data_IF_619381366596
#
_entry.id   IF_619381366596
#
_cell.length_a   1.000
_cell.length_b   1.000
_cell.length_c   1.000
_cell.angle_alpha   90.00
_cell.angle_beta   90.00
_cell.angle_gamma   90.00
#
_symmetry.space_group_name_H-M   'P 1'
#
loop_
_entity.id
_entity.type
_entity.pdbx_description
1 polymer ?
#
# COMPACT_ATOMS: atom_id res chain seq x y z
N UNK A 1 19.00 9.91 6.93
CA UNK A 1 17.94 9.83 8.32
C UNK A 1 18.33 11.66 9.39
N UNK A 2 17.34 11.55 10.13
CA UNK A 2 17.73 12.62 11.12
C UNK A 2 18.87 12.10 12.04
N UNK A 3 20.25 13.58 12.05
CA UNK A 3 21.32 13.63 12.65
C UNK A 3 20.68 12.57 14.20
N UNK A 4 21.61 11.64 14.65
CA UNK A 4 21.38 10.96 15.81
C UNK A 4 20.31 9.81 15.79
N UNK A 5 19.89 9.37 14.37
CA UNK A 5 18.61 8.33 14.46
C UNK A 5 19.50 7.10 15.39
N UNK A 6 18.65 7.16 16.16
CA UNK A 6 19.19 5.17 16.82
C UNK A 6 18.31 4.46 16.14
N UNK A 7 18.58 2.96 15.35
CA UNK A 7 17.94 1.87 15.44
C UNK A 7 17.78 1.00 17.00
N UNK A 8 16.54 1.15 17.40
CA UNK A 8 16.47 0.42 18.69
C UNK A 8 15.90 -1.17 18.12
N UNK A 9 16.50 -1.95 18.56
CA UNK A 9 16.06 -3.31 18.17
C UNK A 9 14.73 -3.81 19.33
N UNK A 10 13.62 -4.37 18.99
CA UNK A 10 12.52 -5.12 19.68
C UNK A 10 11.97 -5.88 19.11
N UNK A 11 11.90 -7.24 20.15
CA UNK A 11 11.14 -8.22 19.33
C UNK A 11 10.77 -8.78 20.49
N UNK A 12 9.09 -8.51 20.26
CA UNK A 12 7.91 -9.29 20.96
C UNK A 12 6.59 -9.42 20.64
N UNK A 13 5.70 -10.09 21.42
CA UNK A 13 4.65 -10.36 21.00
C UNK A 13 3.75 -8.88 20.37
N UNK A 14 2.91 -8.99 19.34
CA UNK A 14 1.76 -7.91 19.40
C UNK A 14 0.92 -7.73 20.16
N UNK A 15 0.74 -8.42 20.95
CA UNK A 15 -0.05 -8.59 21.85
C UNK A 15 0.28 -7.75 23.56
N UNK A 16 1.78 -7.79 23.08
CA UNK A 16 2.21 -7.14 24.71
C UNK A 16 2.57 -5.89 24.29
N UNK A 17 1.91 -5.12 23.24
CA UNK A 17 2.21 -3.72 22.74
C UNK A 17 0.90 -3.00 23.59
N UNK A 18 0.92 -2.38 24.47
CA UNK A 18 -0.34 -1.46 25.02
C UNK A 18 -1.08 -0.51 24.17
N UNK A 19 -0.44 0.12 23.19
CA UNK A 19 -1.13 0.55 22.14
C UNK A 19 -0.76 0.30 21.09
N UNK A 20 -0.83 0.30 19.51
CA UNK A 20 -0.36 0.90 17.95
C UNK A 20 -1.15 1.89 17.67
N UNK A 21 -0.37 2.87 17.69
CA UNK A 21 -0.74 4.35 16.98
C UNK A 21 -0.48 3.95 15.33
N UNK A 22 -1.16 4.64 14.59
CA UNK A 22 -1.10 4.65 13.19
C UNK A 22 -1.37 6.10 13.13
N UNK A 23 -0.02 6.70 12.37
CA UNK A 23 -0.31 8.35 12.50
C UNK A 23 -0.18 8.76 10.65
N UNK A 24 -1.25 9.46 10.26
CA UNK A 24 -0.80 9.93 8.82
C UNK A 24 -0.18 11.17 8.79
N UNK A 25 0.90 11.35 8.24
CA UNK A 25 2.45 12.23 7.94
C UNK A 25 2.17 12.76 6.78
N UNK A 26 1.18 12.83 5.95
CA UNK A 26 1.22 14.06 4.60
C UNK A 26 0.84 14.93 4.80
N UNK A 27 1.44 16.22 4.81
CA UNK A 27 1.67 17.62 5.20
C UNK A 27 2.10 17.50 6.21
N UNK A 28 2.48 17.20 7.29
CA UNK A 28 3.33 17.21 8.39
C UNK A 28 4.65 17.15 8.86
N UNK A 29 5.26 17.59 9.48
CA UNK A 29 6.81 17.47 9.47
C UNK A 29 7.61 16.25 9.56
N UNK A 30 6.44 15.40 10.00
CA UNK A 30 7.21 13.85 10.08
C UNK A 30 7.20 13.19 8.89
N UNK A 31 6.87 13.95 7.65
CA UNK A 31 6.46 13.74 6.38
C UNK A 31 7.85 13.01 5.78
N UNK A 32 9.17 13.97 6.10
CA UNK A 32 10.53 14.23 5.74
C UNK A 32 10.98 12.46 6.46
N UNK A 33 10.58 12.51 8.04
CA UNK A 33 11.20 11.21 8.67
C UNK A 33 10.39 10.17 7.42
N UNK A 34 9.08 10.08 7.44
CA UNK A 34 8.77 8.47 6.83
C UNK A 34 9.54 8.31 5.29
N UNK A 35 10.48 9.78 4.58
CA UNK A 35 10.70 9.68 3.42
C UNK A 35 12.31 8.96 3.62
N UNK A 36 12.58 9.66 4.70
CA UNK A 36 13.99 9.23 4.82
C UNK A 36 14.27 7.57 5.58
N UNK A 37 13.12 6.85 6.20
CA UNK A 37 13.20 5.28 6.76
C UNK A 37 12.80 5.01 5.02
N UNK A 38 11.95 5.47 4.65
CA UNK A 38 11.22 4.74 2.88
C UNK A 38 13.10 4.72 2.24
N UNK A 39 13.71 5.69 1.92
CA UNK A 39 14.77 5.57 1.33
C UNK A 39 16.07 4.72 1.49
N UNK A 40 16.20 4.94 3.03
CA UNK A 40 17.00 4.25 3.79
C UNK A 40 16.77 2.21 3.99
N UNK A 41 15.81 1.95 4.12
CA UNK A 41 15.24 0.42 4.57
C UNK A 41 14.00 -0.01 3.69
N UNK A 42 13.30 0.67 2.65
CA UNK A 42 12.63 0.30 1.55
C UNK A 42 13.29 -0.31 0.38
N UNK A 43 12.95 -1.84 -0.01
CA UNK A 43 14.14 -2.24 -0.89
C UNK A 43 13.56 -1.89 -2.42
N UNK A 44 12.40 -0.91 -2.51
CA UNK A 44 12.45 -0.16 -3.88
C UNK A 44 12.95 1.22 -3.61
N UNK A 45 13.61 1.62 -2.69
CA UNK A 45 14.00 2.61 -2.30
C UNK A 45 12.61 3.64 -2.18
N UNK A 46 13.11 5.30 -1.85
CA UNK A 46 12.56 6.33 -1.91
C UNK A 46 11.71 6.62 -3.50
N UNK A 47 11.33 6.62 -3.94
CA UNK A 47 10.54 7.73 -5.22
C UNK A 47 9.39 8.56 -4.95
N UNK A 48 9.45 10.02 -4.98
CA UNK A 48 8.01 10.57 -4.87
C UNK A 48 7.56 10.75 -5.67
N UNK A 49 6.63 9.43 -5.43
CA UNK A 49 5.30 9.55 -6.52
C UNK A 49 4.69 10.78 -6.84
N UNK A 50 4.57 11.30 -8.29
CA UNK A 50 3.36 12.28 -8.70
C UNK A 50 2.11 12.11 -8.10
N UNK A 51 0.92 13.05 -7.82
CA UNK A 51 -0.04 12.72 -7.28
C UNK A 51 -0.25 13.02 -5.75
N UNK A 52 -1.82 12.07 -5.42
CA UNK A 52 -2.54 12.16 -4.39
C UNK A 52 -2.04 10.61 -3.35
N UNK A 53 -1.10 10.95 -2.52
CA UNK A 53 -0.75 10.25 -1.42
C UNK A 53 -0.70 10.30 0.17
N UNK A 54 -1.43 9.28 0.86
CA UNK A 54 -1.00 8.82 2.34
C UNK A 54 0.04 8.26 2.33
N UNK A 55 0.98 8.85 3.59
CA UNK A 55 1.55 8.68 4.29
C UNK A 55 1.39 8.07 5.38
N UNK A 56 1.77 7.20 6.03
CA UNK A 56 1.47 6.43 7.66
C UNK A 56 2.96 5.81 8.19
N UNK A 57 2.94 6.81 9.58
CA UNK A 57 4.06 5.86 10.59
C UNK A 57 3.60 5.60 11.84
N UNK A 58 3.87 4.09 11.97
CA UNK A 58 3.22 3.39 13.05
C UNK A 58 4.00 3.24 14.05
N UNK A 59 3.61 3.43 15.66
CA UNK A 59 4.24 3.24 16.83
C UNK A 59 3.57 2.23 17.69
N UNK A 60 4.36 1.65 18.17
CA UNK A 60 3.97 0.59 19.49
C UNK A 60 4.63 1.48 20.63
N UNK A 61 3.70 1.68 21.95
CA UNK A 61 4.09 2.32 22.86
C UNK A 61 5.20 3.37 22.66
N UNK A 62 5.33 4.04 21.79
CA UNK A 62 6.49 5.53 21.41
C UNK A 62 7.08 4.57 20.49
N UNK A 63 7.65 3.04 20.00
CA UNK A 63 8.67 2.70 19.71
C UNK A 63 8.18 2.63 18.08
N UNK A 64 9.29 2.89 17.57
CA UNK A 64 8.83 3.17 15.53
C UNK A 64 8.77 1.43 15.38
N UNK A 65 7.90 1.49 14.57
CA UNK A 65 7.77 -0.10 14.29
C UNK A 65 7.86 -0.18 12.22
N UNK A 66 6.99 0.65 11.98
CA UNK A 66 6.65 0.78 10.77
C UNK A 66 6.01 1.64 10.12
N UNK A 67 6.69 1.90 8.56
CA UNK A 67 6.05 2.75 7.49
C UNK A 67 4.77 1.93 6.29
N UNK A 68 3.82 2.56 6.25
CA UNK A 68 3.09 2.23 5.22
C UNK A 68 2.47 3.73 4.03
N UNK A 69 2.59 3.44 2.90
CA UNK A 69 1.65 4.27 1.74
C UNK A 69 1.36 4.10 1.07
N UNK A 70 0.47 4.80 0.17
CA UNK A 70 -0.44 4.76 -0.26
C UNK A 70 -0.56 5.89 -1.70
N UNK A 71 -1.23 5.29 -2.61
CA UNK A 71 -0.61 6.87 -4.07
C UNK A 71 -1.87 5.73 -5.09
N UNK A 72 -1.86 6.90 -6.00
CA UNK A 72 -2.62 6.85 -7.11
C UNK A 72 -2.33 5.18 -8.13
N UNK A 73 -3.36 4.29 -8.10
CA UNK A 73 -3.82 3.07 -8.92
C UNK A 73 -2.47 3.40 -9.93
N UNK A 74 -1.68 1.76 -10.09
CA UNK A 74 -1.45 1.83 -11.76
C UNK A 74 -2.63 1.63 -12.67
N UNK A 75 -2.15 2.39 -13.86
CA UNK A 75 -2.74 2.63 -14.77
C UNK A 75 -3.30 1.67 -15.86
N UNK A 76 -2.35 0.72 -16.05
CA UNK A 76 -3.32 -0.81 -16.51
C UNK A 76 -2.60 -1.73 -15.78
N UNK A 77 -4.09 -2.49 -15.35
CA UNK A 77 -3.29 -3.64 -14.79
C UNK A 77 -4.84 -4.38 -15.31
N UNK A 78 -4.07 -5.51 -16.39
CA UNK A 78 -4.78 -6.36 -16.91
C UNK A 78 -5.62 -7.44 -16.02
N UNK A 79 -5.14 -8.01 -14.80
CA UNK A 79 -6.13 -8.39 -14.00
C UNK A 79 -7.13 -7.66 -12.97
N UNK A 80 -6.54 -6.59 -12.80
CA UNK A 80 -7.43 -5.74 -11.88
C UNK A 80 -8.92 -5.53 -13.04
N UNK A 81 -8.21 -5.26 -13.99
CA UNK A 81 -9.46 -4.50 -15.27
C UNK A 81 -10.15 -5.76 -15.78
N UNK A 82 -9.97 -6.83 -15.84
CA UNK A 82 -10.72 -8.14 -15.93
C UNK A 82 -11.59 -8.36 -14.58
N UNK A 83 -10.79 -8.20 -13.56
CA UNK A 83 -11.91 -8.78 -12.43
C UNK A 83 -12.55 -7.96 -11.90
N UNK A 84 -12.45 -6.66 -12.59
CA UNK A 84 -13.48 -5.51 -12.20
C UNK A 84 -14.50 -5.58 -13.80
N UNK A 85 -14.39 -6.33 -14.36
CA UNK A 85 -14.99 -5.64 -16.13
C UNK A 85 -15.04 -4.41 -16.58
N UNK A 86 -13.44 -4.16 -16.32
CA UNK A 86 -13.14 -3.03 -17.22
C UNK A 86 -13.13 -3.05 -18.22
N UNK A 87 -13.06 -1.98 -19.44
CA UNK A 87 -12.87 -2.12 -20.79
C UNK A 87 -11.60 -0.34 -20.73
N UNK A 88 -11.07 0.25 -21.63
CA UNK A 88 -10.28 1.26 -21.11
C UNK A 88 -10.83 2.34 -21.30
N UNK A 89 -12.31 2.63 -21.19
CA UNK A 89 -12.49 4.15 -20.99
C UNK A 89 -13.55 3.72 -19.70
N UNK A 90 -13.87 2.59 -19.51
CA UNK A 90 -14.42 2.65 -17.99
C UNK A 90 -12.95 2.50 -16.56
N UNK A 91 -11.68 2.35 -17.23
CA UNK A 91 -10.91 2.53 -16.30
C UNK A 91 -10.44 3.70 -16.52
N UNK A 92 -10.25 3.89 -17.30
CA UNK A 92 -10.03 6.10 -17.34
C UNK A 92 -10.88 6.97 -16.58
N UNK A 93 -12.00 6.68 -16.50
CA UNK A 93 -13.01 6.98 -15.87
C UNK A 93 -12.97 6.58 -14.11
N UNK A 94 -12.73 5.47 -13.99
CA UNK A 94 -12.97 5.46 -12.36
C UNK A 94 -11.59 4.61 -11.72
N UNK A 95 -10.37 4.68 -12.20
CA UNK A 95 -9.00 4.40 -11.92
C UNK A 95 -9.04 5.02 -10.58
N UNK A 96 -9.49 6.64 -10.70
CA UNK A 96 -9.15 7.52 -9.76
C UNK A 96 -9.95 6.99 -8.39
N UNK A 97 -11.03 5.94 -8.08
CA UNK A 97 -11.21 5.33 -6.89
C UNK A 97 -10.50 4.21 -6.49
N UNK A 98 -9.43 4.01 -7.23
CA UNK A 98 -8.69 3.11 -6.67
C UNK A 98 -7.39 3.85 -6.62
N UNK A 99 -6.50 3.18 -5.21
CA UNK A 99 -5.16 3.45 -4.86
C UNK A 99 -4.62 1.84 -4.38
N UNK A 100 -2.86 2.08 -5.10
CA UNK A 100 -1.79 1.40 -4.33
C UNK A 100 -1.70 1.33 -3.24
N UNK A 101 -1.16 0.69 -2.40
CA UNK A 101 -0.34 0.52 -1.44
C UNK A 101 0.88 0.18 -1.83
N UNK A 102 1.83 0.96 -2.22
CA UNK A 102 3.00 1.48 -2.95
C UNK A 102 4.44 1.51 -2.41
N UNK A 103 4.06 1.44 -0.82
CA UNK A 103 4.95 1.36 -0.19
C UNK A 103 4.56 0.16 1.09
N UNK A 104 5.61 -0.29 1.74
CA UNK A 104 4.95 -1.12 3.24
C UNK A 104 6.54 -1.72 3.61
N UNK A 105 6.90 -1.13 4.36
CA UNK A 105 8.00 -1.38 5.47
C UNK A 105 8.02 -1.52 6.66
N UNK A 106 8.17 -2.93 7.40
CA UNK A 106 8.10 -3.16 8.58
C UNK A 106 9.76 -2.87 9.08
N UNK A 107 10.24 -2.01 9.75
CA UNK A 107 11.85 -1.73 10.18
C UNK A 107 12.55 -2.90 10.08
N UNK A 108 13.51 -3.09 9.86
CA UNK A 108 14.59 -4.23 9.73
C UNK A 108 14.73 -4.96 10.99
N UNK A 109 15.10 -4.05 12.10
CA UNK A 109 15.18 -4.39 13.61
C UNK A 109 13.89 -4.83 14.58
N UNK A 110 12.79 -4.97 14.08
CA UNK A 110 11.26 -4.98 14.33
C UNK A 110 11.35 -6.42 14.08
N UNK A 111 11.19 -7.70 15.37
CA UNK A 111 10.33 -8.71 15.06
C UNK A 111 9.12 -8.66 16.22
N UNK A 112 8.15 -8.24 15.21
CA UNK A 112 7.09 -8.63 15.71
C UNK A 112 6.20 -9.47 14.86
N UNK A 113 5.00 -10.74 15.83
CA UNK A 113 4.92 -11.44 14.84
C UNK A 113 3.67 -10.91 14.37
N UNK A 114 2.60 -11.41 13.39
CA UNK A 114 1.37 -10.88 12.96
C UNK A 114 1.59 -9.42 12.46
N UNK A 115 2.17 -8.39 13.24
CA UNK A 115 2.22 -7.36 12.73
C UNK A 115 2.07 -6.52 11.37
N UNK A 116 2.43 -6.86 10.74
CA UNK A 116 2.04 -6.48 8.98
C UNK A 116 0.70 -6.80 9.04
N UNK A 117 -0.23 -7.96 8.52
CA UNK A 117 -1.35 -8.17 8.66
C UNK A 117 -2.03 -7.35 9.55
N UNK A 118 -1.84 -6.92 11.21
CA UNK A 118 -2.60 -6.18 11.86
C UNK A 118 -2.55 -4.88 11.24
N UNK A 119 -1.44 -4.18 10.52
CA UNK A 119 -1.48 -3.17 10.17
C UNK A 119 -2.25 -2.72 9.51
N UNK A 120 -2.24 -3.28 8.34
CA UNK A 120 -3.06 -3.35 7.02
C UNK A 120 -4.19 -3.58 7.10
N UNK A 121 -5.01 -4.37 8.30
CA UNK A 121 -6.52 -4.45 8.60
C UNK A 121 -7.16 -3.10 9.64
N UNK A 122 -6.08 -3.04 10.52
CA UNK A 122 -6.13 -1.51 10.65
C UNK A 122 -6.46 0.01 9.46
N UNK A 123 -5.31 -0.21 8.75
CA UNK A 123 -5.44 0.77 7.53
C UNK A 123 -6.20 0.66 7.12
N UNK A 124 -6.91 -0.47 6.39
CA UNK A 124 -8.02 -0.48 5.82
C UNK A 124 -9.32 0.14 6.27
N UNK A 125 -9.39 -0.10 7.41
CA UNK A 125 -10.91 0.29 8.03
C UNK A 125 -10.97 1.76 7.86
N UNK A 126 -9.43 2.88 8.22
CA UNK A 126 -10.15 4.09 8.14
C UNK A 126 -9.19 5.39 6.73
N UNK A 127 -8.99 4.67 5.89
CA UNK A 127 -8.12 5.11 5.16
C UNK A 127 -8.94 5.70 3.76
N UNK A 128 -10.26 5.02 3.95
CA UNK A 128 -11.51 5.89 2.95
C UNK A 128 -11.72 7.04 3.66
N UNK A 129 -11.84 7.20 4.60
CA UNK A 129 -11.72 8.56 5.62
C UNK A 129 -10.87 9.34 5.29
N UNK A 130 -9.90 9.18 5.67
CA UNK A 130 -8.34 9.80 5.93
C UNK A 130 -8.05 10.33 4.31
N UNK A 131 -8.22 9.72 3.31
CA UNK A 131 -8.65 10.19 2.10
C UNK A 131 -9.47 11.15 1.22
N UNK A 132 -10.74 10.96 1.93
CA UNK A 132 -11.25 11.76 1.52
C UNK A 132 -11.77 12.97 2.11
N UNK A 133 -11.32 13.24 3.68
CA UNK A 133 -10.56 14.51 4.31
C UNK A 133 -9.72 14.77 3.65
N UNK A 134 -8.93 14.17 3.42
CA UNK A 134 -7.39 15.07 2.97
C UNK A 134 -7.57 15.47 0.97
N UNK A 135 -8.03 14.96 0.35
CA UNK A 135 -8.04 14.82 -0.77
C UNK A 135 -9.75 15.56 -1.51
N UNK A 136 -10.51 15.40 -0.30
CA UNK A 136 -12.16 15.10 -0.95
C UNK A 136 -12.52 14.32 -1.79
N UNK A 137 -11.97 13.15 -1.83
CA UNK A 137 -11.95 12.02 -2.92
C UNK A 137 -12.49 10.53 -2.25
N UNK A 138 -13.11 9.76 -3.14
CA UNK A 138 -14.14 8.59 -2.44
C UNK A 138 -13.13 7.76 -3.17
N UNK A 139 -12.41 6.42 -2.38
CA UNK A 139 -11.59 5.35 -3.01
C UNK A 139 -12.27 3.95 -2.24
N UNK A 140 -12.48 3.49 -3.39
CA UNK A 140 -13.73 2.03 -3.23
C UNK A 140 -12.74 1.14 -2.80
N UNK A 141 -11.30 1.11 -3.50
CA UNK A 141 -10.35 -0.05 -3.61
C UNK A 141 -9.13 -0.11 -3.42
N UNK A 142 -8.34 -0.65 -2.88
CA UNK A 142 -6.61 -0.97 -1.94
C UNK A 142 -6.45 -2.09 -3.37
N UNK A 143 -5.25 -1.54 -4.36
CA UNK A 143 -4.44 -2.26 -4.62
C UNK A 143 -3.28 -2.69 -4.31
N UNK A 144 -2.69 -3.68 -4.62
CA UNK A 144 -0.88 -3.91 -4.18
C UNK A 144 -0.33 -5.15 -5.19
N UNK A 145 1.24 -5.22 -5.52
CA UNK A 145 1.89 -5.33 -6.22
C UNK A 145 2.83 -6.23 -5.36
N UNK A 146 2.68 -7.41 -5.41
CA UNK A 146 3.80 -8.12 -4.34
C UNK A 146 5.06 -8.63 -5.59
N UNK A 147 6.34 -8.69 -5.36
CA UNK A 147 7.19 -9.46 -6.17
C UNK A 147 7.18 -10.70 -5.83
N UNK A 148 7.15 -11.92 -6.38
CA UNK A 148 7.24 -13.56 -5.92
C UNK A 148 8.18 -13.34 -5.73
N UNK A 149 9.71 -13.35 -6.67
CA UNK A 149 10.79 -13.68 -6.09
C UNK A 149 11.19 -13.16 -4.76
N UNK A 150 10.40 -12.52 -3.86
CA UNK A 150 11.25 -11.78 -2.71
C UNK A 150 10.14 -11.64 -1.86
N UNK A 151 9.05 -12.16 -1.96
CA UNK A 151 8.01 -12.04 -0.72
C UNK A 151 6.97 -12.99 -0.91
N UNK A 152 6.35 -13.96 -0.19
CA UNK A 152 5.10 -14.43 -0.34
C UNK A 152 3.42 -13.80 -0.23
N UNK A 153 3.76 -12.72 -0.36
CA UNK A 153 2.31 -12.54 -0.21
C UNK A 153 1.58 -12.45 1.19
N UNK A 154 2.07 -13.02 2.10
CA UNK A 154 1.50 -13.92 3.57
C UNK A 154 0.76 -12.73 4.41
N UNK A 155 1.29 -11.41 4.84
CA UNK A 155 0.29 -10.71 5.68
C UNK A 155 -0.73 -10.14 4.86
N UNK A 156 -0.80 -10.53 3.25
CA UNK A 156 -2.11 -9.29 2.18
C UNK A 156 -2.96 -10.27 2.63
N UNK A 157 -2.49 -11.66 2.23
CA UNK A 157 -3.76 -13.09 2.68
C UNK A 157 -4.20 -13.03 3.96
N UNK A 158 -3.46 -12.78 4.70
CA UNK A 158 -3.66 -13.12 6.43
C UNK A 158 -4.13 -11.96 6.98
N UNK A 159 -4.70 -10.42 6.01
CA UNK A 159 -5.37 -9.57 6.07
C UNK A 159 -6.67 -9.58 5.45
N UNK A 160 -7.03 -10.37 4.90
CA UNK A 160 -8.25 -10.86 3.84
C UNK A 160 -8.27 -9.87 2.34
N UNK A 161 -7.01 -9.49 1.56
CA UNK A 161 -6.97 -8.76 0.50
C UNK A 161 -6.98 -10.42 -0.16
N UNK A 162 -8.06 -10.54 -1.62
CA UNK A 162 -7.83 -11.24 -2.50
C UNK A 162 -7.00 -11.22 -3.63
N UNK A 163 -6.13 -12.36 -3.76
CA UNK A 163 -5.45 -12.50 -4.99
C UNK A 163 -6.20 -12.70 -5.94
N UNK A 164 -6.14 -11.64 -7.10
CA UNK A 164 -6.98 -11.60 -8.58
C UNK A 164 -6.01 -11.94 -10.02
N UNK A 165 -4.80 -12.56 -9.66
CA UNK A 165 -3.66 -12.72 -10.90
C UNK A 165 -2.61 -12.30 -10.62
N UNK A 166 -1.41 -12.07 -11.02
CA UNK A 166 -0.47 -11.98 -11.75
C UNK A 166 0.28 -10.44 -12.72
N UNK A 167 1.00 -9.45 -12.53
CA UNK A 167 1.62 -9.20 -13.67
C UNK A 167 2.49 -9.77 -15.06
N UNK A 168 2.56 -9.52 -15.88
CA UNK A 168 2.83 -9.90 -17.01
C UNK A 168 4.54 -10.05 -17.33
N UNK A 169 5.02 -9.23 -16.48
CA UNK A 169 6.52 -9.09 -16.19
C UNK A 169 7.12 -7.87 -17.60
N UNK A 170 5.86 -6.67 -17.69
CA UNK A 170 6.49 -6.12 -19.22
C UNK A 170 6.92 -4.73 -18.46
N UNK A 171 6.60 -4.15 -17.37
CA UNK A 171 7.05 -2.96 -16.42
C UNK A 171 5.91 -2.19 -16.85
N UNK A 172 6.30 -0.42 -16.30
CA UNK A 172 5.14 0.84 -16.47
C UNK A 172 5.20 0.69 -17.72
N UNK A 173 6.40 1.06 -18.11
CA UNK A 173 6.81 2.17 -19.53
C UNK A 173 7.32 1.04 -20.64
N UNK A 174 6.91 -0.09 -20.45
CA UNK A 174 7.43 -0.74 -22.36
C UNK A 174 6.00 -1.02 -23.15
N UNK A 175 6.62 -0.53 -24.44
CA UNK A 175 5.46 0.11 -25.05
C UNK A 175 5.46 -1.23 -26.07
N UNK A 176 6.73 -1.68 -26.28
CA UNK A 176 7.33 -2.55 -27.31
C UNK A 176 7.12 -4.36 -26.95
N UNK A 177 6.99 -4.41 -25.58
CA UNK A 177 6.90 -5.88 -24.96
C UNK A 177 8.33 -6.78 -24.95
N UNK A 178 9.04 -5.39 -24.77
CA UNK A 178 10.89 -5.91 -24.38
C UNK A 178 11.53 -5.86 -23.54
N UNK A 179 11.00 -5.54 -22.32
CA UNK A 179 11.15 -5.45 -20.81
C UNK A 179 10.78 -7.03 -19.83
N UNK A 180 12.06 -7.08 -19.10
CA UNK A 180 11.37 -8.76 -18.36
C UNK A 180 12.01 -8.23 -16.90
N UNK A 181 11.04 -7.60 -15.83
CA UNK A 181 10.66 -6.77 -14.79
C UNK A 181 10.03 -7.93 -14.03
N UNK A 182 10.08 -8.40 -13.28
CA UNK A 182 9.62 -9.53 -12.03
C UNK A 182 8.30 -9.42 -11.73
N UNK A 183 8.33 -10.55 -11.79
CA UNK A 183 6.24 -11.31 -11.98
C UNK A 183 5.60 -10.38 -10.54
N UNK A 184 5.00 -10.17 -10.22
CA UNK A 184 4.30 -9.80 -9.13
C UNK A 184 2.40 -10.41 -9.04
N UNK A 185 2.47 -10.52 -8.04
CA UNK A 185 1.45 -11.24 -7.65
C UNK A 185 0.28 -9.70 -7.41
N UNK A 186 -1.11 -9.47 -7.63
CA UNK A 186 -1.66 -8.95 -7.15
C UNK A 186 -2.80 -9.22 -6.26
N UNK A 187 -2.86 -8.55 -5.70
CA UNK A 187 -3.74 -8.67 -4.43
C UNK A 187 -4.63 -7.25 -4.64
N UNK A 188 -5.91 -6.76 -4.05
CA UNK A 188 -6.67 -5.92 -3.85
C UNK A 188 -7.43 -6.33 -2.47
N UNK A 189 -8.10 -4.93 -1.44
CA UNK A 189 -9.37 -4.71 -1.12
C UNK A 189 -10.13 -4.41 -0.84
N UNK A 190 -11.71 -4.78 -1.12
CA UNK A 190 -12.49 -3.88 -1.29
C UNK A 190 -12.85 -3.10 -0.17
N UNK A 191 -12.85 -1.77 0.14
CA UNK A 191 -13.25 -0.23 1.50
C UNK A 191 -15.09 -0.53 1.23
N UNK A 192 -15.39 -0.65 -0.18
CA UNK A 192 -16.94 -0.41 -0.14
C UNK A 192 -17.63 -2.26 -0.68
N UNK A 193 -18.29 -2.99 0.24
CA UNK A 193 -19.24 -3.74 -0.40
C UNK A 193 -19.36 -4.11 -1.89
N UNK A 194 -19.89 -3.14 -2.48
CA UNK A 194 -20.48 -2.96 -3.78
C UNK A 194 -19.61 -2.46 -5.03
N UNK A 195 -17.83 -2.18 -4.20
CA UNK A 195 -17.26 -1.67 -5.15
C UNK A 195 -16.95 -1.97 -6.44
N UNK A 196 -17.08 -3.29 -7.19
CA UNK A 196 -17.35 -3.34 -8.39
C UNK A 196 -18.70 -2.71 -9.32
N UNK A 197 -19.90 -3.02 -8.43
CA UNK A 197 -20.95 -1.89 -9.00
C UNK A 197 -20.48 -0.13 -9.19
N UNK A 198 -20.07 0.38 -8.29
CA UNK A 198 -19.45 1.72 -7.74
C UNK A 198 -18.15 1.92 -9.17
N UNK A 199 -17.54 0.89 -9.57
CA UNK A 199 -16.63 1.01 -9.94
C UNK A 199 -17.42 0.89 -11.79
N UNK A 200 -17.89 0.24 -12.01
CA UNK A 200 -18.66 -0.45 -13.78
C UNK A 200 -19.37 1.15 -13.60
N UNK A 201 -19.88 1.69 -13.15
CA UNK A 201 -20.92 2.80 -13.02
C UNK A 201 -22.53 1.86 -12.92
N UNK A 202 -23.50 3.03 -12.98
CA UNK A 202 -24.35 2.48 -13.23
C UNK A 202 -24.93 2.59 -14.73
N UNK A 203 -25.37 1.49 -15.53
CA UNK A 203 -25.40 1.18 -16.78
C UNK A 203 -26.60 1.52 -17.37
#
# INVERSE_FOLDING_TARGET
MPKGFVATPLSQSLRDFSSIEIEMVRGSKQESFYNALIAAYHYLGYHQGTGEQLKYIIRGDGHLLACIGFGGAAFKSAARDRHIGWDKMARERHLVNVVDNNRYLILPWIRVPHLASHILGRISRRIRVDWQDYYKREIVLLETFVEQGRFKGTCYKAANWLHIGETTGRGRNDRYSKNSVPIKDIYIYPLNRNYQKILQGDR
#
